data_IF_523144453431
#
_entry.id   IF_523144453431
#
_cell.length_a   1.000
_cell.length_b   1.000
_cell.length_c   1.000
_cell.angle_alpha   90.00
_cell.angle_beta   90.00
_cell.angle_gamma   90.00
#
_symmetry.space_group_name_H-M   'P 1'
#
loop_
_entity.id
_entity.type
_entity.pdbx_description
1 polymer ?
#
# COMPACT_ATOMS: atom_id res chain seq x y z
N UNK A 1 -12.31 10.13 -1.33
CA UNK A 1 -10.83 9.82 -0.31
C UNK A 1 -11.31 9.06 0.57
N UNK A 2 -12.31 8.64 1.31
CA UNK A 2 -12.58 7.30 2.04
C UNK A 2 -12.48 5.94 1.74
N UNK A 3 -12.40 5.63 0.30
CA UNK A 3 -11.89 4.67 0.02
C UNK A 3 -9.94 4.50 0.19
N UNK A 4 -9.27 5.16 -0.39
CA UNK A 4 -8.56 5.11 -0.37
C UNK A 4 -7.74 5.28 1.24
N UNK A 5 -7.90 5.83 2.59
CA UNK A 5 -8.44 5.66 3.63
C UNK A 5 -8.55 4.21 4.41
N UNK A 6 -9.62 3.22 3.32
CA UNK A 6 -10.01 1.98 3.30
C UNK A 6 -8.76 1.53 3.02
N UNK A 7 -7.87 1.58 2.40
CA UNK A 7 -7.26 0.75 1.61
C UNK A 7 -5.72 0.80 2.17
N UNK A 8 -5.33 2.12 2.55
CA UNK A 8 -4.27 1.73 3.63
C UNK A 8 -4.70 1.34 5.22
N UNK A 9 -5.77 1.29 5.56
CA UNK A 9 -5.90 0.65 6.78
C UNK A 9 -5.91 -0.71 6.37
N UNK A 10 -5.98 -1.56 5.04
CA UNK A 10 -5.78 -3.04 5.21
C UNK A 10 -4.15 -3.43 5.13
N UNK A 11 -3.20 -2.09 4.81
CA UNK A 11 -1.75 -2.37 4.81
C UNK A 11 -0.98 -1.91 6.47
N UNK A 12 -2.02 -1.01 6.81
CA UNK A 12 -1.49 -0.72 8.28
C UNK A 12 -2.65 0.56 8.89
N UNK A 13 -1.89 1.53 9.84
CA UNK A 13 -2.89 2.43 10.54
C UNK A 13 -2.57 3.97 9.50
N UNK A 14 -3.60 4.17 8.92
CA UNK A 14 -3.75 5.22 7.58
C UNK A 14 -3.50 6.43 8.40
N UNK A 15 -2.00 6.94 8.06
CA UNK A 15 -1.69 8.38 8.40
C UNK A 15 -2.24 9.70 7.66
N UNK A 16 -1.92 9.49 6.22
CA UNK A 16 -2.10 10.57 5.84
C UNK A 16 -2.68 10.08 3.88
N UNK A 17 -2.99 10.83 3.03
CA UNK A 17 -3.16 10.34 1.97
C UNK A 17 -2.49 11.22 1.24
N UNK A 18 -1.11 11.25 0.57
CA UNK A 18 -0.49 11.75 -0.63
C UNK A 18 -1.32 12.09 -1.72
N UNK A 19 -2.63 13.00 -1.60
CA UNK A 19 -2.98 13.70 -3.01
C UNK A 19 -1.87 14.67 -3.16
N UNK A 20 -0.98 14.71 -3.69
CA UNK A 20 -0.15 15.37 -4.37
C UNK A 20 -0.94 15.64 -5.64
N UNK A 21 -1.73 16.71 -5.60
CA UNK A 21 -2.88 16.93 -6.29
C UNK A 21 -1.61 17.53 -7.61
N UNK A 22 -1.78 16.65 -8.57
CA UNK A 22 -1.65 17.09 -9.44
C UNK A 22 -1.00 18.46 -10.12
N UNK A 23 0.25 19.04 -9.85
CA UNK A 23 0.08 20.52 -10.30
C UNK A 23 -0.16 20.08 -11.79
N UNK A 24 -1.20 20.96 -12.29
CA UNK A 24 -1.72 20.92 -13.96
C UNK A 24 -1.04 20.03 -15.02
N UNK A 25 -1.10 18.96 -15.28
CA UNK A 25 -0.52 18.35 -16.02
C UNK A 25 0.49 17.26 -15.91
N UNK A 26 0.86 16.53 -14.49
CA UNK A 26 0.94 15.24 -13.67
C UNK A 26 0.08 14.23 -13.82
N UNK A 27 0.29 13.63 -14.94
CA UNK A 27 -0.61 12.45 -15.10
C UNK A 27 0.23 11.46 -14.09
N UNK A 28 0.30 10.35 -13.10
CA UNK A 28 0.65 9.53 -12.57
C UNK A 28 -0.26 8.44 -12.68
N UNK A 29 0.38 7.47 -12.72
CA UNK A 29 0.11 6.16 -12.87
C UNK A 29 -0.34 5.35 -11.82
N UNK A 30 -0.27 5.81 -10.07
CA UNK A 30 -0.50 5.25 -9.04
C UNK A 30 -1.03 6.35 -7.89
N UNK A 31 -1.24 5.88 -6.32
CA UNK A 31 -1.52 6.99 -5.89
C UNK A 31 -0.92 6.64 -4.46
N UNK A 32 -0.15 7.21 -3.57
CA UNK A 32 0.34 6.90 -2.19
C UNK A 32 -0.30 7.24 -1.06
N UNK A 33 -0.20 6.48 0.11
CA UNK A 33 -0.79 6.54 1.21
C UNK A 33 0.03 6.22 2.20
N UNK A 34 0.53 7.23 3.30
CA UNK A 34 1.54 6.98 4.24
C UNK A 34 0.42 6.30 5.54
N UNK A 35 1.06 5.00 5.72
CA UNK A 35 0.66 4.30 6.53
C UNK A 35 1.85 4.23 8.28
N UNK A 36 1.51 4.09 9.29
CA UNK A 36 2.33 3.37 10.10
C UNK A 36 2.03 1.81 10.12
N UNK A 37 2.87 0.80 10.23
CA UNK A 37 2.97 -0.46 10.48
C UNK A 37 3.95 -0.81 11.47
N UNK A 38 3.31 -2.20 11.84
CA UNK A 38 4.01 -2.72 12.52
C UNK A 38 5.43 -3.55 12.01
N UNK A 39 6.51 -3.29 12.02
CA UNK A 39 7.43 -3.73 11.59
C UNK A 39 8.18 -5.10 12.08
N UNK A 40 7.69 -5.28 13.34
CA UNK A 40 7.66 -6.99 14.03
C UNK A 40 6.77 -8.03 13.33
N UNK A 41 5.56 -7.66 12.35
CA UNK A 41 4.51 -8.33 11.64
C UNK A 41 4.87 -8.60 9.94
N UNK A 42 4.85 -9.15 9.45
CA UNK A 42 4.93 -9.34 7.95
C UNK A 42 3.87 -8.43 6.87
N UNK A 43 4.77 -7.76 6.33
CA UNK A 43 3.93 -6.84 5.47
C UNK A 43 2.79 -7.04 4.47
N UNK A 44 1.91 -6.42 4.51
CA UNK A 44 0.38 -6.89 3.45
C UNK A 44 0.88 -6.89 2.02
N UNK A 45 0.84 -7.80 1.63
CA UNK A 45 1.33 -8.04 0.07
C UNK A 45 0.14 -7.40 -0.70
N UNK A 46 -1.02 -7.09 -0.61
CA UNK A 46 -2.42 -6.36 -1.18
C UNK A 46 -2.96 -6.71 -0.90
N UNK A 47 -4.28 -7.27 -1.54
CA UNK A 47 -5.21 -7.04 -1.32
C UNK A 47 -6.57 -7.38 -2.80
N UNK A 48 -7.38 -8.64 -2.55
CA UNK A 48 -8.32 -8.99 -3.64
C UNK A 48 -9.22 -7.57 -4.04
N UNK A 49 -9.15 -7.43 -5.36
CA UNK A 49 -10.47 -6.67 -5.76
C UNK A 49 -11.36 -7.01 -6.47
N UNK A 50 -12.61 -7.70 -5.76
CA UNK A 50 -13.93 -7.61 -6.57
C UNK A 50 -14.11 -6.97 -7.73
N UNK A 51 -14.45 -8.12 -8.65
CA UNK A 51 -15.07 -7.20 -9.74
C UNK A 51 -16.37 -7.91 -10.37
N UNK A 52 -17.71 -7.06 -10.42
CA UNK A 52 -18.79 -7.46 -11.08
C UNK A 52 -18.49 -8.51 -11.87
N UNK A 53 -18.51 -9.79 -12.22
CA UNK A 53 -19.18 -10.84 -13.34
C UNK A 53 -17.89 -10.92 -14.08
N UNK A 54 -16.38 -10.69 -13.23
CA UNK A 54 -15.00 -11.05 -13.80
C UNK A 54 -14.12 -11.67 -12.46
N UNK A 55 -13.32 -11.96 -12.84
CA UNK A 55 -12.36 -12.91 -12.02
C UNK A 55 -11.71 -11.98 -10.84
N UNK A 56 -11.50 -12.00 -9.70
CA UNK A 56 -10.69 -11.14 -8.60
C UNK A 56 -9.38 -10.74 -9.33
N UNK A 57 -9.11 -9.54 -9.18
CA UNK A 57 -7.77 -8.85 -9.74
C UNK A 57 -7.25 -8.80 -8.34
N UNK A 58 -5.74 -9.19 -7.95
CA UNK A 58 -4.98 -9.25 -6.76
C UNK A 58 -3.93 -7.66 -7.41
N UNK A 59 -4.40 -6.73 -6.50
CA UNK A 59 -3.91 -5.34 -6.33
C UNK A 59 -2.71 -5.58 -5.01
N UNK A 60 -1.27 -5.43 -5.78
CA UNK A 60 -0.22 -5.44 -4.70
C UNK A 60 -0.20 -4.24 -4.15
N UNK A 61 0.64 -4.18 -3.23
CA UNK A 61 1.06 -3.04 -2.44
C UNK A 61 2.39 -2.55 -3.03
N UNK A 62 2.79 -1.53 -3.03
CA UNK A 62 3.91 -1.40 -2.91
C UNK A 62 4.64 -0.28 -2.26
N UNK A 63 5.20 -1.16 -0.88
CA UNK A 63 6.01 0.03 0.02
C UNK A 63 7.63 0.41 -0.66
N UNK A 64 7.65 1.59 0.04
CA UNK A 64 8.75 2.21 -0.49
C UNK A 64 9.33 2.85 0.69
N UNK A 65 10.77 3.16 0.27
CA UNK A 65 11.68 3.45 2.03
C UNK A 65 11.60 2.73 2.75
N UNK A 66 11.50 1.28 2.45
CA UNK A 66 11.77 0.15 3.39
C UNK A 66 12.99 0.17 3.63
N UNK A 67 13.99 -0.61 4.98
CA UNK A 67 14.84 -0.74 5.18
C UNK A 67 15.35 -2.08 4.81
N UNK A 68 16.22 -2.47 5.63
CA UNK A 68 16.68 -4.15 5.30
C UNK A 68 15.25 -4.85 5.15
N UNK A 69 14.65 -5.11 4.09
CA UNK A 69 13.82 -5.90 3.98
C UNK A 69 14.12 -7.41 3.47
N UNK A 70 13.45 -8.47 4.64
CA UNK A 70 13.53 -9.67 3.70
C UNK A 70 12.60 -10.60 3.40
N UNK A 71 12.33 -10.74 1.97
CA UNK A 71 11.78 -11.25 1.03
C UNK A 71 11.16 -12.90 1.28
N UNK A 72 12.03 -13.52 2.34
CA UNK A 72 11.71 -14.74 2.22
C UNK A 72 10.86 -14.70 3.92
N UNK A 73 10.46 -14.00 4.72
CA UNK A 73 10.03 -13.64 5.53
C UNK A 73 8.84 -12.17 6.17
N UNK A 74 9.24 -11.49 4.78
CA UNK A 74 7.99 -10.18 4.40
C UNK A 74 8.24 -9.25 5.96
N UNK A 75 9.46 -9.13 6.64
CA UNK A 75 10.14 -8.40 7.96
C UNK A 75 11.07 -7.53 7.44
N UNK A 76 11.01 -6.44 8.49
CA UNK A 76 12.14 -5.64 8.09
C UNK A 76 13.53 -5.78 9.37
N UNK A 77 14.69 -6.01 9.04
CA UNK A 77 15.82 -5.98 10.30
C UNK A 77 16.30 -7.51 10.55
N UNK A 78 15.32 -8.47 9.22
CA UNK A 78 16.45 -10.04 9.53
C UNK A 78 17.08 -9.97 8.54
N UNK A 79 18.45 -10.00 9.31
CA UNK A 79 19.91 -10.42 8.22
C UNK A 79 19.47 -12.15 8.25
#
# INVERSE_FOLDING_TARGET
MENLLKIGRMAGFALEIDFIVPSEGVWRRYIQVKVEVDVNCPFVPGFPLERDHLPDLWIHFKYEKLGNFCFGCDLLGHD
#
